data_IF_592028926728
#
_entry.id   IF_592028926728
#
_cell.length_a   1.000
_cell.length_b   1.000
_cell.length_c   1.000
_cell.angle_alpha   90.00
_cell.angle_beta   90.00
_cell.angle_gamma   90.00
#
_symmetry.space_group_name_H-M   'P 1'
#
loop_
_entity.id
_entity.type
_entity.pdbx_description
1 polymer ?
#
# COMPACT_ATOMS: atom_id res chain seq x y z
N UNK A 1 15.71 13.78 10.39
CA UNK A 1 15.32 12.04 9.63
C UNK A 1 13.90 12.49 9.16
N UNK A 2 14.29 12.19 8.13
CA UNK A 2 13.21 12.11 6.91
C UNK A 2 12.54 10.35 7.19
N UNK A 3 11.30 10.84 6.46
CA UNK A 3 10.39 9.82 6.55
C UNK A 3 9.61 9.24 4.95
N UNK A 4 9.22 8.11 4.77
CA UNK A 4 8.55 7.75 3.63
C UNK A 4 7.66 7.12 3.71
N UNK A 5 6.27 6.62 2.67
CA UNK A 5 5.47 5.56 2.65
C UNK A 5 5.47 5.43 1.15
N UNK A 6 6.08 4.05 1.29
CA UNK A 6 6.93 3.16 0.17
C UNK A 6 5.99 2.97 -1.13
N UNK A 7 4.63 2.36 -0.58
CA UNK A 7 3.24 1.99 -1.12
C UNK A 7 2.86 2.92 -2.22
N UNK A 8 2.77 4.64 -2.21
CA UNK A 8 2.77 5.52 -2.81
C UNK A 8 3.71 5.70 -4.21
N UNK A 9 4.72 5.48 -4.11
CA UNK A 9 5.84 5.14 -4.98
C UNK A 9 5.45 3.90 -6.05
N UNK A 10 5.11 3.18 -5.40
CA UNK A 10 5.12 1.78 -5.69
C UNK A 10 3.80 1.77 -6.46
N UNK A 11 2.89 2.25 -6.23
CA UNK A 11 1.74 2.39 -6.89
C UNK A 11 1.60 2.51 -7.98
N UNK A 12 2.40 3.81 -7.62
CA UNK A 12 2.14 4.95 -9.12
C UNK A 12 3.58 3.95 -10.64
N UNK A 13 4.34 3.29 -9.95
CA UNK A 13 4.97 2.89 -10.89
C UNK A 13 4.39 1.64 -11.85
N UNK A 14 3.70 0.89 -10.70
CA UNK A 14 2.76 -0.39 -11.30
C UNK A 14 1.61 0.42 -12.14
N UNK A 15 1.10 1.35 -11.67
CA UNK A 15 0.28 1.99 -12.26
C UNK A 15 1.20 2.46 -14.29
N UNK A 16 1.89 2.80 -14.06
CA UNK A 16 3.03 3.06 -15.26
C UNK A 16 3.57 2.18 -16.03
N UNK A 17 4.04 0.78 -15.11
CA UNK A 17 4.59 -0.22 -16.07
C UNK A 17 3.39 -1.53 -15.97
N UNK A 18 2.39 -1.59 -15.25
CA UNK A 18 1.07 -2.59 -15.43
C UNK A 18 -0.12 -2.50 -15.68
N UNK A 19 0.58 -0.73 -16.10
CA UNK A 19 -1.56 -0.29 -16.29
C UNK A 19 -2.28 0.03 -15.35
N UNK A 20 -2.20 -0.48 -14.16
CA UNK A 20 -3.14 -0.29 -12.75
C UNK A 20 -2.30 -0.49 -11.80
N UNK A 21 -2.79 0.22 -10.69
CA UNK A 21 -2.32 -0.11 -9.26
C UNK A 21 -2.27 -1.45 -8.88
N UNK A 22 -3.26 -1.64 -8.64
CA UNK A 22 -4.22 -3.11 -8.21
C UNK A 22 -3.02 -4.01 -9.03
N UNK A 23 -2.44 -4.26 -9.68
CA UNK A 23 -1.47 -4.83 -10.58
C UNK A 23 -0.01 -4.89 -9.79
N UNK A 24 0.35 -4.34 -8.73
CA UNK A 24 1.57 -4.28 -7.68
C UNK A 24 1.63 -5.29 -7.52
N UNK A 25 2.76 -5.66 -7.50
CA UNK A 25 3.49 -7.18 -7.03
C UNK A 25 4.61 -6.58 -5.75
N UNK A 26 4.29 -7.74 -4.50
CA UNK A 26 5.15 -7.98 -3.40
C UNK A 26 6.54 -6.92 -3.61
N UNK A 27 7.35 -7.39 -4.91
CA UNK A 27 8.41 -7.23 -5.32
C UNK A 27 8.66 -5.63 -5.89
N UNK A 28 7.93 -4.66 -6.04
CA UNK A 28 7.72 -3.41 -6.43
C UNK A 28 7.73 -2.73 -5.30
N UNK A 29 6.79 -3.40 -4.58
CA UNK A 29 6.98 -2.45 -2.82
C UNK A 29 8.40 -2.73 -2.29
N UNK A 30 8.81 -3.64 -2.52
CA UNK A 30 10.03 -4.66 -2.12
C UNK A 30 11.76 -3.40 -2.65
N UNK A 31 11.49 -3.35 -3.94
CA UNK A 31 12.38 -2.15 -4.71
C UNK A 31 12.37 -1.19 -4.44
N UNK A 32 11.07 -0.15 -4.45
CA UNK A 32 11.14 0.80 -3.82
C UNK A 32 11.47 1.06 -2.63
N UNK A 33 11.31 0.36 -1.31
CA UNK A 33 11.91 0.20 0.23
C UNK A 33 13.57 0.45 0.04
N UNK A 34 14.33 -0.93 -0.82
CA UNK A 34 15.52 -0.91 -0.79
C UNK A 34 16.16 0.50 -1.78
N UNK A 35 15.29 1.19 -2.72
CA UNK A 35 15.77 2.60 -3.63
C UNK A 35 15.94 3.52 -2.35
N UNK A 36 14.67 3.78 -1.31
CA UNK A 36 14.62 4.86 -0.57
C UNK A 36 15.53 4.81 0.91
N UNK A 37 16.09 3.56 1.07
CA UNK A 37 16.83 2.95 1.89
C UNK A 37 18.36 3.44 1.31
N UNK A 38 18.87 3.14 -0.11
CA UNK A 38 20.19 3.35 -0.96
C UNK A 38 20.11 5.15 -0.89
N UNK A 39 18.88 6.11 -0.80
CA UNK A 39 18.99 7.11 -0.15
C UNK A 39 19.16 7.70 0.60
N UNK A 40 19.14 7.08 1.67
CA UNK A 40 18.66 7.53 2.67
C UNK A 40 17.60 8.18 3.88
N UNK A 41 17.04 7.39 3.57
CA UNK A 41 15.80 7.56 4.36
C UNK A 41 15.72 6.57 5.52
N UNK A 42 15.48 7.73 6.75
CA UNK A 42 15.67 7.31 7.73
C UNK A 42 14.42 6.28 8.60
N UNK A 43 13.11 6.27 7.81
CA UNK A 43 12.22 5.46 8.14
C UNK A 43 11.35 5.07 7.21
N UNK A 44 10.51 4.15 6.98
CA UNK A 44 9.43 3.99 6.19
C UNK A 44 7.99 3.77 6.54
N UNK A 45 6.45 4.09 6.41
CA UNK A 45 5.62 4.03 7.05
C UNK A 45 5.21 2.64 6.09
N UNK A 46 4.93 1.32 6.79
CA UNK A 46 4.10 0.37 5.60
C UNK A 46 3.31 -0.06 6.79
N UNK A 47 2.03 -0.62 6.11
CA UNK A 47 0.46 -0.84 6.41
C UNK A 47 0.39 -2.10 6.35
N UNK A 48 1.23 -2.91 7.08
CA UNK A 48 1.47 -4.55 7.51
C UNK A 48 0.21 -5.08 8.49
N UNK A 49 -0.21 -3.71 9.26
CA UNK A 49 -1.73 -3.86 10.02
C UNK A 49 -2.70 -4.39 9.36
N UNK A 50 -2.77 -4.01 8.26
CA UNK A 50 -4.42 -4.54 7.37
C UNK A 50 -4.19 -5.89 6.52
N UNK A 51 -5.22 -6.25 7.49
CA UNK A 51 -5.29 -8.21 7.52
C UNK A 51 -6.98 -7.84 6.86
N UNK A 52 -7.19 -9.16 5.74
CA UNK A 52 -8.55 -9.29 5.29
C UNK A 52 -9.27 -9.45 6.13
N UNK A 53 -9.21 -10.17 7.57
CA UNK A 53 -10.27 -10.03 8.90
C UNK A 53 -10.44 -8.27 9.18
N UNK A 54 -9.45 -8.06 8.82
CA UNK A 54 -9.84 -6.28 9.34
C UNK A 54 -10.43 -5.60 8.26
N UNK A 55 -10.36 -6.28 7.19
CA UNK A 55 -11.27 -5.51 5.93
C UNK A 55 -12.52 -5.72 5.98
N UNK A 56 -13.02 -7.27 6.37
CA UNK A 56 -14.00 -7.61 6.97
C UNK A 56 -15.08 -7.45 7.84
N UNK A 57 -14.37 -7.02 9.36
CA UNK A 57 -14.96 -5.76 9.94
C UNK A 57 -14.96 -4.60 9.85
N UNK A 58 -14.39 -3.97 9.13
CA UNK A 58 -14.72 -2.26 8.16
C UNK A 58 -15.79 -2.58 7.78
N UNK A 59 -16.01 -3.58 6.80
CA UNK A 59 -17.36 -3.65 5.74
C UNK A 59 -18.25 -3.75 6.61
N UNK A 60 -18.09 -4.20 7.75
CA UNK A 60 -19.85 -5.26 8.69
C UNK A 60 -19.83 -3.77 9.61
N UNK A 61 -18.81 -3.07 9.97
CA UNK A 61 -18.42 -1.50 11.67
C UNK A 61 -19.64 -0.59 10.41
N UNK A 62 -19.66 -0.10 9.65
CA UNK A 62 -20.70 0.81 9.11
C UNK A 62 -20.24 2.29 9.09
N UNK A 63 -18.41 2.34 9.56
CA UNK A 63 -18.27 3.98 9.26
C UNK A 63 -19.17 4.96 8.38
N UNK A 64 -18.64 6.25 8.65
CA UNK A 64 -19.37 6.95 7.94
C UNK A 64 -18.13 7.35 6.86
N UNK A 65 -17.48 7.52 7.14
CA UNK A 65 -15.95 7.97 6.31
C UNK A 65 -15.15 6.87 5.53
N UNK A 66 -15.36 4.96 6.38
CA UNK A 66 -14.55 4.06 5.72
C UNK A 66 -13.29 4.50 5.58
N UNK A 67 -12.14 4.38 4.95
CA UNK A 67 -10.71 4.30 5.08
C UNK A 67 -10.41 5.70 4.53
N UNK A 68 -10.02 6.19 5.37
CA UNK A 68 -8.80 7.48 5.67
C UNK A 68 -7.42 7.64 5.18
N UNK A 69 -6.72 5.94 5.68
CA UNK A 69 -5.90 6.49 4.99
C UNK A 69 -5.06 5.94 3.48
N UNK A 70 -4.67 7.12 2.99
CA UNK A 70 -3.96 6.69 1.85
C UNK A 70 -3.25 5.31 1.21
N UNK A 71 -2.49 5.32 2.02
CA UNK A 71 -1.88 3.57 1.85
C UNK A 71 -2.48 2.83 2.39
N UNK A 72 -3.52 2.88 3.28
CA UNK A 72 -4.47 1.68 3.44
C UNK A 72 -5.07 1.33 2.95
N UNK A 73 -5.73 2.30 1.83
CA UNK A 73 -6.49 2.68 0.63
C UNK A 73 -6.17 2.08 -0.57
N UNK A 74 -4.96 1.86 -0.97
CA UNK A 74 -3.92 1.13 -2.07
C UNK A 74 -3.83 0.11 -1.39
N UNK A 75 -3.49 -0.20 -0.47
CA UNK A 75 -3.41 -1.97 -0.48
C UNK A 75 -4.62 -2.92 0.35
N UNK A 76 -5.61 -1.91 0.49
CA UNK A 76 -6.73 -2.82 0.08
C UNK A 76 -7.13 -2.41 -1.14
N UNK A 77 -7.15 -2.03 -1.73
CA UNK A 77 -7.16 -1.93 -3.38
C UNK A 77 -6.58 -3.23 -4.35
N UNK A 78 -5.56 -3.58 -3.82
CA UNK A 78 -4.83 -4.18 -4.30
C UNK A 78 -4.79 -5.76 -3.47
N UNK A 79 -5.55 -5.81 -2.49
CA UNK A 79 -5.88 -6.55 -1.62
C UNK A 79 -7.34 -7.62 -2.43
N UNK A 80 -8.31 -6.42 -2.43
CA UNK A 80 -9.90 -7.03 -2.71
C UNK A 80 -9.37 -6.92 -4.72
N UNK A 81 -8.43 -6.88 -5.28
CA UNK A 81 -8.60 -6.99 -6.78
C UNK A 81 -7.97 -8.41 -6.97
N UNK A 82 -6.73 -9.11 -6.32
CA UNK A 82 -6.31 -9.97 -6.10
C UNK A 82 -6.60 -11.12 -5.33
N UNK A 83 -7.58 -11.26 -4.40
CA UNK A 83 -8.61 -11.59 -3.61
C UNK A 83 -7.32 -12.06 -2.63
N UNK A 84 -6.45 -11.43 -1.86
CA UNK A 84 -5.67 -11.89 -1.07
C UNK A 84 -4.82 -10.71 -0.05
#
# INVERSE_FOLDING_TARGET
PLGTVPIYEAAIRAADEHGSISKMTAEDIFKVIEGHAAEGVDFVTVHCGLTLKAVERLRQEGRTLDIVSRGGAFLLEWMVYNER
#
